data_IF_047712234428
#
_entry.id   IF_047712234428
#
_cell.length_a   1.000
_cell.length_b   1.000
_cell.length_c   1.000
_cell.angle_alpha   90.00
_cell.angle_beta   90.00
_cell.angle_gamma   90.00
#
_symmetry.space_group_name_H-M   'P 1'
#
loop_
_entity.id
_entity.type
_entity.pdbx_description
1 polymer ?
#
# COMPACT_ATOMS: atom_id res chain seq x y z
N UNK A 1 10.66 7.02 15.79
CA UNK A 1 9.65 6.49 16.26
C UNK A 1 9.64 5.05 15.86
N UNK A 2 10.42 4.99 14.84
CA UNK A 2 10.80 3.48 14.11
C UNK A 2 12.01 3.86 13.73
N UNK A 3 12.60 2.33 13.71
CA UNK A 3 13.73 1.68 13.13
C UNK A 3 13.27 1.32 11.89
N UNK A 4 13.81 1.97 10.10
CA UNK A 4 13.08 1.36 8.92
C UNK A 4 14.45 0.45 8.75
N UNK A 5 14.26 -0.61 8.02
CA UNK A 5 15.23 -2.20 8.07
C UNK A 5 14.78 -2.17 6.18
N UNK A 6 15.25 -1.95 5.21
CA UNK A 6 14.65 -2.41 3.87
C UNK A 6 15.91 -3.65 3.21
N UNK A 7 14.72 -4.04 2.20
CA UNK A 7 15.61 -5.07 1.16
C UNK A 7 14.36 -4.94 0.07
N UNK A 8 15.23 -5.12 -1.14
CA UNK A 8 14.78 -4.92 -2.50
C UNK A 8 14.34 -3.96 -3.03
N UNK A 9 14.74 -2.68 -2.16
CA UNK A 9 14.82 -1.63 -2.26
C UNK A 9 14.78 -1.16 -4.15
N UNK A 10 15.56 -1.53 -4.43
CA UNK A 10 16.50 -1.65 -5.63
C UNK A 10 15.29 -1.99 -6.67
N UNK A 11 14.44 -3.34 -6.65
CA UNK A 11 12.95 -3.60 -7.68
C UNK A 11 12.13 -2.58 -7.36
N UNK A 12 12.28 -1.47 -6.98
CA UNK A 12 11.32 -0.21 -7.73
C UNK A 12 12.20 0.78 -8.42
N UNK A 13 11.56 0.52 -9.59
CA UNK A 13 11.87 1.36 -10.48
C UNK A 13 11.93 2.62 -10.11
N UNK A 14 13.28 3.34 -10.98
CA UNK A 14 13.31 4.86 -10.32
C UNK A 14 12.09 5.69 -11.54
N UNK A 15 12.31 5.57 -12.68
CA UNK A 15 11.26 6.32 -13.86
C UNK A 15 10.47 5.13 -14.50
N UNK A 16 10.09 5.73 -15.00
CA UNK A 16 8.35 4.88 -15.71
C UNK A 16 7.23 4.19 -15.26
N UNK A 17 6.52 4.05 -15.34
CA UNK A 17 4.73 3.34 -14.80
C UNK A 17 4.92 2.36 -14.08
N UNK A 18 4.80 2.21 -13.08
CA UNK A 18 4.37 0.77 -12.04
C UNK A 18 3.56 0.79 -11.19
N UNK A 19 3.52 -0.24 -10.59
CA UNK A 19 2.33 -0.52 -9.15
C UNK A 19 2.89 -1.00 -8.24
N UNK A 20 3.27 -0.36 -7.21
CA UNK A 20 3.79 -1.08 -6.05
C UNK A 20 2.73 -1.73 -5.10
N UNK A 21 2.12 -3.25 -4.73
CA UNK A 21 1.50 -3.71 -4.40
C UNK A 21 1.99 -4.19 -2.66
N UNK A 22 1.25 -3.71 -1.82
CA UNK A 22 1.65 -3.94 -0.01
C UNK A 22 0.63 -4.73 0.46
N UNK A 23 1.02 -5.61 1.44
CA UNK A 23 0.16 -5.66 2.46
C UNK A 23 -0.28 -4.63 3.85
N UNK A 24 -1.39 -4.45 4.08
CA UNK A 24 -2.57 -3.35 5.57
C UNK A 24 -2.65 -3.40 6.16
N UNK A 25 -1.38 -3.35 7.43
CA UNK A 25 -1.74 -3.22 8.45
C UNK A 25 -2.00 -2.02 9.11
N UNK A 26 -2.13 -0.91 8.90
CA UNK A 26 -1.73 0.37 9.51
C UNK A 26 -2.17 1.31 8.84
N UNK A 27 -2.59 2.81 9.72
CA UNK A 27 -2.59 3.69 9.10
C UNK A 27 -1.16 4.53 8.53
N UNK A 28 -0.27 4.10 9.15
CA UNK A 28 1.32 4.48 8.80
C UNK A 28 1.82 3.90 7.67
N UNK A 29 1.50 2.92 7.10
CA UNK A 29 2.17 2.39 5.79
C UNK A 29 2.44 3.08 5.14
N UNK A 30 1.49 3.73 4.25
CA UNK A 30 1.61 4.54 3.04
C UNK A 30 2.95 5.39 3.25
N UNK A 31 3.02 5.81 4.57
CA UNK A 31 3.86 7.14 5.22
C UNK A 31 5.09 6.23 4.96
N UNK A 32 5.13 4.88 5.46
CA UNK A 32 6.91 3.99 5.05
C UNK A 32 7.12 3.45 4.04
N UNK A 33 6.04 3.41 3.73
CA UNK A 33 6.40 2.94 1.72
C UNK A 33 6.77 4.32 1.50
N UNK A 34 5.77 5.54 1.32
CA UNK A 34 6.59 6.39 0.93
C UNK A 34 7.72 7.35 0.90
N UNK A 35 8.40 6.92 2.31
CA UNK A 35 10.10 7.10 2.98
C UNK A 35 11.18 6.60 2.43
N UNK A 36 9.97 5.53 2.32
CA UNK A 36 11.66 4.12 2.21
C UNK A 36 11.59 4.17 0.26
N UNK A 37 10.78 4.82 -0.78
CA UNK A 37 10.33 4.49 -2.03
C UNK A 37 11.95 5.49 -2.64
N UNK A 38 12.72 5.33 -3.73
CA UNK A 38 13.85 6.16 -4.08
C UNK A 38 13.19 7.16 -5.01
N UNK A 39 11.61 7.56 -5.19
CA UNK A 39 10.91 8.20 -6.07
C UNK A 39 9.18 8.50 -4.98
N UNK A 40 8.75 9.74 -5.59
CA UNK A 40 7.62 9.56 -5.06
C UNK A 40 6.58 8.35 -5.91
N UNK A 41 5.49 8.64 -5.07
CA UNK A 41 4.22 7.16 -5.09
C UNK A 41 2.73 8.30 -5.14
N UNK A 42 2.02 7.55 -5.62
CA UNK A 42 0.56 8.25 -5.77
C UNK A 42 -0.41 6.80 -4.88
N UNK A 43 -0.93 7.31 -3.96
CA UNK A 43 -1.53 6.21 -3.14
C UNK A 43 -3.07 5.78 -3.11
N UNK A 44 -3.50 4.77 -3.47
CA UNK A 44 -5.32 5.02 -3.74
C UNK A 44 -5.38 4.48 -2.07
N UNK A 45 -6.81 5.53 -1.74
CA UNK A 45 -7.10 5.11 -0.19
C UNK A 45 -8.34 5.67 -0.04
N UNK A 46 -8.72 5.12 0.82
CA UNK A 46 -10.35 4.74 1.25
C UNK A 46 -10.68 6.61 1.45
N UNK A 47 -11.98 6.73 0.79
CA UNK A 47 -12.54 8.45 0.69
C UNK A 47 -12.42 9.02 1.77
N UNK A 48 -12.73 7.78 2.97
CA UNK A 48 -13.45 8.10 4.41
C UNK A 48 -12.04 8.88 5.32
N UNK A 49 -11.27 8.84 4.34
CA UNK A 49 -9.53 9.16 5.77
C UNK A 49 -9.36 10.66 4.86
N UNK A 50 -10.06 10.70 3.97
CA UNK A 50 -9.83 12.30 3.52
C UNK A 50 -10.87 13.67 4.61
N UNK A 51 -11.88 12.97 5.22
CA UNK A 51 -12.97 13.72 5.99
C UNK A 51 -11.69 13.83 7.68
N UNK A 52 -10.63 13.15 7.70
CA UNK A 52 -10.07 13.44 9.22
C UNK A 52 -9.28 14.90 9.37
N UNK A 53 -9.89 15.58 10.18
CA UNK A 53 -9.42 17.07 10.36
C UNK A 53 -8.08 17.50 10.50
N UNK A 54 -7.38 18.09 9.91
CA UNK A 54 -6.51 18.45 9.99
C UNK A 54 -5.03 17.29 8.55
N UNK A 55 -5.57 16.37 8.34
CA UNK A 55 -4.94 15.49 7.24
C UNK A 55 -4.81 16.07 5.86
N UNK A 56 -5.75 16.97 5.29
CA UNK A 56 -5.87 17.47 4.15
C UNK A 56 -4.95 17.68 3.11
N UNK A 57 -3.50 18.53 4.27
CA UNK A 57 -2.37 18.58 3.11
C UNK A 57 -1.49 17.55 3.30
N UNK A 58 -1.56 16.35 3.70
CA UNK A 58 -0.93 15.67 3.58
C UNK A 58 -1.23 14.39 2.62
N UNK A 59 -2.70 14.35 2.26
CA UNK A 59 -3.30 13.59 1.35
C UNK A 59 -2.54 14.25 -0.34
N UNK A 60 -3.32 16.03 -0.17
CA UNK A 60 -2.78 16.72 -1.40
C UNK A 60 -1.14 16.78 -1.60
N UNK A 61 -0.27 16.54 -0.54
CA UNK A 61 1.46 16.64 -0.48
C UNK A 61 1.70 14.93 -1.61
N UNK A 62 1.21 13.70 -0.90
CA UNK A 62 1.27 12.45 -1.80
C UNK A 62 0.42 11.92 -2.81
N UNK A 63 -0.36 13.27 -3.24
CA UNK A 63 -1.13 13.38 -4.36
C UNK A 63 -2.35 11.93 -4.14
N UNK A 64 -2.79 11.60 -3.15
CA UNK A 64 -3.70 10.51 -3.16
C UNK A 64 -4.80 10.53 -3.59
N UNK A 65 -5.30 9.19 -4.46
CA UNK A 65 -6.80 9.30 -4.95
C UNK A 65 -7.48 8.79 -4.07
N UNK A 66 -8.65 9.31 -3.93
CA UNK A 66 -9.75 8.86 -3.12
C UNK A 66 -10.47 7.56 -3.93
N UNK A 67 -11.01 6.77 -3.32
CA UNK A 67 -12.01 5.76 -3.39
C UNK A 67 -12.94 5.23 -2.28
N UNK A 68 -13.98 5.10 -2.83
CA UNK A 68 -15.26 4.35 -2.61
C UNK A 68 -15.32 3.24 -2.97
N UNK A 69 -16.11 2.34 -2.01
CA UNK A 69 -16.66 0.86 -2.51
C UNK A 69 -18.01 0.93 -3.45
N UNK A 70 -17.65 0.46 -4.89
CA UNK A 70 -18.70 -0.14 -6.07
C UNK A 70 -19.52 0.50 -5.49
N UNK A 71 -20.28 -0.29 -4.42
CA UNK A 71 -21.05 -0.71 -3.83
C UNK A 71 -22.10 0.92 -3.38
N UNK A 72 -21.13 1.09 -2.56
CA UNK A 72 -21.32 2.67 -2.11
C UNK A 72 -21.65 3.91 -2.67
N UNK A 73 -20.60 4.10 -3.53
CA UNK A 73 -20.69 5.16 -4.36
C UNK A 73 -19.63 5.12 -6.26
N UNK A 74 -20.44 4.69 -7.11
CA UNK A 74 -20.26 3.80 -7.79
C UNK A 74 -19.19 4.86 -8.80
N UNK A 75 -19.92 6.01 -9.05
CA UNK A 75 -19.01 7.02 -9.66
C UNK A 75 -17.06 7.39 -9.23
N UNK A 76 -17.71 7.64 -7.72
CA UNK A 76 -15.93 7.71 -7.27
C UNK A 76 -15.59 6.24 -7.44
N UNK A 77 -15.96 5.35 -7.15
CA UNK A 77 -15.06 4.13 -7.38
C UNK A 77 -14.41 4.26 -8.91
N UNK A 78 -15.49 4.43 -10.00
CA UNK A 78 -15.07 4.36 -11.46
C UNK A 78 -13.95 5.50 -11.95
N UNK A 79 -14.04 7.05 -10.90
CA UNK A 79 -13.30 8.25 -11.47
C UNK A 79 -11.81 7.76 -10.30
N UNK A 80 -12.01 7.05 -9.59
CA UNK A 80 -10.45 6.48 -8.92
C UNK A 80 -9.38 5.74 -9.45
N UNK A 81 -10.16 4.91 -10.50
CA UNK A 81 -9.43 3.91 -11.64
C UNK A 81 -9.21 4.95 -12.75
N UNK A 82 -9.93 5.81 -13.16
CA UNK A 82 -9.71 6.77 -14.32
C UNK A 82 -8.29 7.79 -13.91
N UNK A 83 -8.07 7.53 -12.66
CA UNK A 83 -7.09 8.70 -12.01
C UNK A 83 -5.72 8.11 -11.92
N UNK A 84 -5.93 6.56 -11.69
CA UNK A 84 -4.97 5.63 -11.43
C UNK A 84 -4.57 5.60 -13.01
N UNK A 85 -5.30 5.24 -13.78
CA UNK A 85 -5.13 5.20 -15.05
C UNK A 85 -4.20 6.56 -15.53
N UNK A 86 -4.28 7.71 -15.49
CA UNK A 86 -3.66 8.84 -15.58
C UNK A 86 -2.46 8.77 -15.24
N UNK A 87 -2.46 8.61 -13.87
CA UNK A 87 -1.19 8.30 -12.98
C UNK A 87 -0.35 7.49 -13.60
N UNK A 88 -0.71 6.27 -14.20
CA UNK A 88 0.39 5.75 -14.48
C UNK A 88 0.74 5.71 -16.50
N UNK A 89 -0.18 6.91 -17.14
CA UNK A 89 0.20 7.59 -18.38
C UNK A 89 1.11 8.20 -18.17
N UNK A 90 1.60 9.34 -17.21
CA UNK A 90 2.36 9.83 -16.92
C UNK A 90 3.77 9.22 -16.40
N UNK A 91 4.01 7.94 -16.16
CA UNK A 91 5.07 7.40 -15.94
C UNK A 91 4.73 7.59 -14.61
N UNK A 92 4.28 7.67 -13.86
CA UNK A 92 4.64 7.93 -12.19
C UNK A 92 4.41 6.55 -11.26
N UNK A 93 4.22 6.42 -10.58
CA UNK A 93 4.51 5.16 -9.37
C UNK A 93 3.38 4.85 -8.87
N UNK A 94 2.01 4.13 -8.91
CA UNK A 94 1.34 3.99 -7.90
C UNK A 94 1.13 3.27 -7.11
N UNK A 95 0.72 3.35 -5.98
CA UNK A 95 0.66 2.61 -4.41
C UNK A 95 -0.78 2.16 -4.40
N UNK A 96 -0.83 1.01 -3.91
CA UNK A 96 -2.35 0.45 -3.80
C UNK A 96 -2.15 -0.59 -2.47
N UNK A 97 -3.21 -1.00 -1.71
CA UNK A 97 -3.47 -2.02 -0.87
C UNK A 97 -4.85 -2.84 -1.28
N UNK A 98 -4.06 -3.95 -2.11
CA UNK A 98 -5.01 -4.79 -2.82
C UNK A 98 -6.50 -5.34 -1.40
N UNK A 99 -6.47 -5.62 -0.55
CA UNK A 99 -7.11 -5.94 0.84
C UNK A 99 -8.13 -4.89 0.77
N UNK A 100 -8.10 -3.66 0.17
CA UNK A 100 -8.94 -2.58 0.41
C UNK A 100 -9.31 -2.27 1.59
N UNK A 101 -8.58 -2.20 2.66
CA UNK A 101 -8.58 -1.78 3.71
C UNK A 101 -7.76 -2.47 4.91
N UNK A 102 -7.17 -1.71 6.03
CA UNK A 102 -6.35 -2.22 6.95
C UNK A 102 -6.93 -3.37 7.70
N UNK A 103 -6.37 -4.64 7.95
CA UNK A 103 -6.41 -5.47 8.44
C UNK A 103 -7.14 -5.72 10.10
N UNK A 104 -7.96 -6.51 10.23
CA UNK A 104 -8.17 -6.56 11.85
C UNK A 104 -7.75 -7.14 12.51
N UNK A 105 -7.35 -8.53 12.31
CA UNK A 105 -6.59 -9.59 12.71
C UNK A 105 -5.02 -9.42 12.58
N UNK A 106 -4.30 -9.09 12.54
CA UNK A 106 -3.14 -8.54 11.40
C UNK A 106 -2.56 -9.91 10.44
N UNK A 107 -3.38 -10.86 9.99
CA UNK A 107 -3.24 -11.40 8.80
C UNK A 107 -3.93 -10.95 7.69
N UNK A 108 -2.73 -11.10 6.17
CA UNK A 108 -2.80 -10.62 5.01
C UNK A 108 -4.39 -11.74 4.69
N UNK A 109 -5.36 -9.96 4.27
CA UNK A 109 -6.64 -10.66 3.38
C UNK A 109 -6.63 -11.01 2.02
N UNK A 110 -7.99 -11.16 1.74
CA UNK A 110 -7.55 -11.72 0.61
C UNK A 110 -7.78 -10.09 -0.53
N UNK A 111 -6.40 -10.35 -1.58
CA UNK A 111 -6.45 -9.80 -2.33
C UNK A 111 -7.80 -9.03 -3.47
N UNK A 112 -8.29 -8.02 -3.59
CA UNK A 112 -9.37 -7.57 -4.59
C UNK A 112 -8.68 -7.69 -5.71
N UNK A 113 -9.69 -7.97 -7.00
CA UNK A 113 -9.49 -8.04 -8.50
C UNK A 113 -9.16 -6.42 -9.05
N UNK A 114 -9.00 -5.42 -8.10
CA UNK A 114 -9.07 -3.97 -8.75
C UNK A 114 -7.95 -3.74 -9.40
N UNK A 115 -7.00 -4.29 -9.37
CA UNK A 115 -5.60 -4.07 -9.79
C UNK A 115 -5.70 -4.71 -11.47
N UNK A 116 -6.62 -5.69 -12.09
CA UNK A 116 -6.57 -5.91 -12.92
C UNK A 116 -6.79 -5.26 -13.97
N UNK A 117 -8.64 -4.40 -13.43
CA UNK A 117 -8.82 -3.13 -13.85
C UNK A 117 -8.27 -2.38 -14.52
N UNK A 118 -6.86 -1.82 -13.34
CA UNK A 118 -5.81 -0.96 -14.43
C UNK A 118 -4.88 -1.83 -15.57
N UNK A 119 -4.73 -2.81 -15.10
CA UNK A 119 -3.64 -4.00 -15.70
C UNK A 119 -4.17 -4.03 -17.25
N UNK A 120 -5.63 -4.14 -17.56
CA UNK A 120 -6.60 -4.40 -18.68
C UNK A 120 -6.54 -3.42 -19.52
N UNK A 121 -5.70 -2.10 -19.05
CA UNK A 121 -5.55 -0.74 -19.75
C UNK A 121 -4.61 -0.39 -20.05
N UNK A 122 -3.72 -0.29 -19.15
CA UNK A 122 -2.28 -0.05 -18.86
C UNK A 122 -1.64 -1.09 -18.11
N UNK A 123 -1.03 -2.33 -19.11
CA UNK A 123 -0.02 -3.20 -18.50
C UNK A 123 1.17 -2.17 -18.31
N UNK A 124 1.75 -2.75 -16.93
CA UNK A 124 2.74 -2.22 -16.22
C UNK A 124 3.16 -3.33 -15.31
N UNK A 125 4.63 -3.03 -14.82
CA UNK A 125 5.34 -4.45 -14.18
C UNK A 125 4.52 -3.59 -12.44
N UNK A 126 4.53 -5.03 -11.83
CA UNK A 126 3.89 -4.95 -10.78
C UNK A 126 5.07 -5.50 -9.59
N UNK A 127 5.21 -4.57 -8.47
CA UNK A 127 6.14 -4.88 -7.42
C UNK A 127 5.14 -5.35 -6.20
N UNK A 128 5.31 -6.83 -5.84
CA UNK A 128 5.09 -7.08 -4.32
C UNK A 128 6.06 -6.59 -3.44
N UNK A 129 5.14 -6.40 -2.42
CA UNK A 129 5.90 -5.37 -1.06
C UNK A 129 5.43 -6.20 0.18
N UNK A 130 5.99 -6.29 1.33
CA UNK A 130 6.05 -7.15 2.17
C UNK A 130 6.50 -5.77 3.81
N UNK A 131 5.15 -5.33 4.83
CA UNK A 131 5.40 -4.51 5.55
C UNK A 131 5.40 -5.36 6.82
N UNK A 132 6.48 -5.29 7.46
CA UNK A 132 6.94 -6.54 8.55
C UNK A 132 6.53 -5.69 9.72
N UNK A 133 5.99 -6.30 11.46
CA UNK A 133 6.38 -5.54 12.42
C UNK A 133 5.41 -4.27 12.76
N UNK A 134 4.66 -4.03 11.83
CA UNK A 134 3.65 -2.51 12.01
C UNK A 134 2.37 -3.13 12.83
N UNK A 135 2.11 -4.45 12.38
CA UNK A 135 0.99 -5.05 13.47
C UNK A 135 0.91 -4.98 14.95
N UNK A 136 0.31 -4.85 15.82
CA UNK A 136 0.44 -4.36 17.25
C UNK A 136 1.24 -2.92 17.38
N UNK A 137 1.54 -1.88 16.63
CA UNK A 137 2.15 -1.07 16.92
C UNK A 137 1.05 0.20 17.09
N UNK A 138 0.93 1.45 17.72
CA UNK A 138 0.48 2.23 18.22
C UNK A 138 -1.06 3.00 16.71
N UNK A 139 -0.84 2.69 15.38
CA UNK A 139 -0.98 2.59 14.16
C UNK A 139 -1.71 1.71 13.76
N UNK A 140 -2.10 0.51 14.51
CA UNK A 140 -2.66 -0.97 14.13
C UNK A 140 -4.20 -0.85 14.95
N UNK A 141 -4.95 -1.34 14.20
CA UNK A 141 -6.11 -1.45 14.81
C UNK A 141 -6.37 -2.73 16.08
N UNK A 142 -5.44 -3.54 16.71
CA UNK A 142 -5.21 -4.19 17.40
C UNK A 142 -6.40 -3.46 19.21
N UNK A 143 -6.99 -4.20 19.03
CA UNK A 143 -7.80 -4.05 20.54
C UNK A 143 -8.78 -2.64 20.33
N UNK A 144 -8.82 -1.56 19.29
CA UNK A 144 -9.52 -0.72 19.06
C UNK A 144 -9.37 0.22 17.88
N UNK A 145 -9.79 1.39 18.21
CA UNK A 145 -9.12 2.62 17.14
C UNK A 145 -7.61 3.14 17.28
N UNK A 146 -7.27 3.01 16.10
CA UNK A 146 -5.54 3.50 16.16
C UNK A 146 -5.44 4.44 17.08
N UNK A 147 -4.29 4.72 17.69
CA UNK A 147 -3.72 5.73 18.66
C UNK A 147 -4.53 5.56 20.55
N UNK A 148 -5.30 4.47 20.55
CA UNK A 148 -5.95 4.51 21.85
C UNK A 148 -4.92 3.93 22.74
N UNK A 149 -3.53 3.28 22.51
CA UNK A 149 -2.81 3.10 23.24
C UNK A 149 -1.68 3.52 23.06
N UNK A 150 -0.93 5.15 22.63
CA UNK A 150 0.66 5.43 22.50
C UNK A 150 1.84 4.49 23.61
N UNK A 151 2.60 4.23 22.91
CA UNK A 151 3.79 3.45 23.80
C UNK A 151 3.65 1.91 24.13
N UNK A 152 2.49 1.01 23.61
CA UNK A 152 2.49 -0.51 24.16
C UNK A 152 3.47 -1.04 23.22
N UNK A 153 4.28 -0.79 22.44
CA UNK A 153 5.72 -1.43 21.60
C UNK A 153 6.72 -0.87 21.75
N UNK A 154 6.85 0.39 22.99
CA UNK A 154 7.83 1.37 23.08
C UNK A 154 8.36 2.18 21.97
N UNK A 155 9.24 2.75 22.29
CA UNK A 155 9.44 3.94 21.05
C UNK A 155 11.03 3.07 20.19
N UNK A 156 10.91 3.51 18.87
CA UNK A 156 12.16 2.55 18.02
C UNK A 156 11.99 1.49 17.68
N UNK A 157 10.78 0.34 17.34
CA UNK A 157 10.64 -0.79 16.83
C UNK A 157 11.04 -0.65 15.64
N UNK A 158 11.63 -2.14 15.49
CA UNK A 158 12.07 -2.22 14.19
C UNK A 158 11.27 -2.53 13.14
N UNK A 159 10.97 -1.71 12.14
CA UNK A 159 9.89 -1.89 10.76
C UNK A 159 10.50 -2.48 9.86
N UNK A 160 9.80 -3.71 9.00
CA UNK A 160 11.09 -4.06 7.89
C UNK A 160 10.38 -3.95 7.00
N UNK A 161 10.41 -3.20 5.33
CA UNK A 161 9.98 -3.29 4.18
C UNK A 161 10.97 -4.49 3.73
N UNK A 162 10.10 -5.28 2.73
CA UNK A 162 10.85 -6.61 1.74
C UNK A 162 10.01 -6.27 0.54
N UNK A 163 10.63 -5.80 -0.18
CA UNK A 163 10.34 -5.59 -1.96
C UNK A 163 11.18 -6.97 -2.85
N UNK A 164 9.45 -7.33 -3.74
CA UNK A 164 10.13 -8.60 -4.07
C UNK A 164 9.74 -8.00 -5.61
N UNK A 165 10.59 -9.18 -6.63
CA UNK A 165 11.04 -9.00 -7.99
C UNK A 165 9.78 -8.66 -8.45
N UNK A 166 9.59 -7.53 -9.79
CA UNK A 166 8.58 -7.01 -10.24
C UNK A 166 8.22 -8.11 -11.36
N UNK A 167 6.67 -8.09 -11.19
CA UNK A 167 5.91 -9.15 -11.85
C UNK A 167 5.53 -8.74 -13.59
N UNK A 168 5.62 -9.03 -14.36
CA UNK A 168 5.11 -8.89 -15.85
C UNK A 168 3.71 -8.65 -15.63
N UNK A 169 2.97 -7.47 -16.35
CA UNK A 169 1.55 -7.57 -16.28
C UNK A 169 0.44 -8.79 -16.75
N UNK A 170 0.95 -9.21 -17.62
CA UNK A 170 0.32 -11.12 -18.42
C UNK A 170 0.42 -11.67 -17.13
N UNK A 171 1.42 -11.79 -16.06
CA UNK A 171 1.89 -12.68 -15.08
C UNK A 171 0.84 -12.74 -13.69
N UNK A 172 0.37 -11.07 -13.55
CA UNK A 172 -0.62 -10.81 -12.28
C UNK A 172 -1.70 -11.80 -12.37
N UNK A 173 -2.25 -12.16 -11.21
CA UNK A 173 -3.28 -11.94 -10.32
C UNK A 173 -3.48 -12.17 -9.31
N UNK A 174 -4.73 -11.58 -8.90
CA UNK A 174 -4.93 -11.30 -7.03
C UNK A 174 -4.34 -12.45 -6.43
N UNK A 175 -4.55 -14.09 -6.74
CA UNK A 175 -4.05 -14.55 -5.86
C UNK A 175 -3.04 -15.40 -5.96
N UNK A 176 -2.18 -15.06 -7.43
CA UNK A 176 -0.17 -15.00 -7.60
C UNK A 176 0.10 -13.55 -6.57
N UNK A 177 -0.22 -12.52 -6.97
CA UNK A 177 0.19 -11.31 -5.70
C UNK A 177 -0.34 -11.62 -4.47
N UNK A 178 -1.12 -12.29 -4.05
CA UNK A 178 -1.39 -12.46 -2.52
C UNK A 178 0.08 -13.37 -2.13
N UNK A 179 0.26 -14.75 -2.68
CA UNK A 179 0.72 -15.36 -2.91
C UNK A 179 2.39 -14.97 -2.08
N UNK A 180 2.45 -14.13 -3.08
CA UNK A 180 4.23 -13.77 -3.62
C UNK A 180 4.22 -12.10 -2.29
N UNK A 181 3.45 -11.66 -2.32
CA UNK A 181 3.29 -11.19 -0.55
C UNK A 181 3.34 -11.93 0.51
N UNK A 182 2.50 -12.70 0.90
CA UNK A 182 2.57 -14.02 2.02
C UNK A 182 3.84 -14.59 2.00
N UNK A 183 4.71 -14.91 0.85
CA UNK A 183 6.03 -15.41 0.72
C UNK A 183 7.21 -14.04 1.60
N UNK A 184 7.22 -13.20 1.02
CA UNK A 184 7.55 -12.17 1.64
C UNK A 184 7.34 -12.21 3.14
N UNK A 185 6.28 -12.06 3.49
CA UNK A 185 5.93 -11.39 4.89
C UNK A 185 6.41 -13.08 5.70
N UNK A 186 6.62 -14.41 5.30
CA UNK A 186 7.41 -15.43 5.55
C UNK A 186 9.02 -15.06 5.88
N UNK A 187 9.48 -14.59 4.86
CA UNK A 187 10.93 -13.86 5.23
C UNK A 187 11.03 -13.33 6.56
N UNK A 188 12.60 -13.82 6.88
CA UNK A 188 13.16 -13.11 8.15
C UNK A 188 13.05 -11.41 7.74
N UNK A 189 12.60 -11.11 8.64
CA UNK A 189 12.89 -9.30 8.50
C UNK A 189 14.10 -8.89 8.50
N UNK A 190 14.39 -7.81 7.73
CA UNK A 190 16.08 -7.97 6.90
C UNK A 190 16.73 -6.84 8.48
N UNK A 191 17.61 -7.09 8.48
CA UNK A 191 18.48 -6.31 9.52
C UNK A 191 19.32 -5.32 9.53
#
# INVERSE_FOLDING_TARGET
VYRLRLRGEMNIPTDGAAILVANHVSFVDAIILGVCSPRPMVFIMDHRIFKTPGMGWFFKLVKAIPIAPQKEDPQAYEAAFQRARAVLAEGELLCLFPEGGITRDGHLQLFKAGIMKILETHPVPVIPAALHNLWGSMFSRVEGAALSRPLRRGVFNPVGLVVGEPIAPEAVSPEGLQQRVQALLNEPMPR
#
